data_IF_978239836010
#
_entry.id   IF_978239836010
#
_cell.length_a   1.000
_cell.length_b   1.000
_cell.length_c   1.000
_cell.angle_alpha   90.00
_cell.angle_beta   90.00
_cell.angle_gamma   90.00
#
_symmetry.space_group_name_H-M   'P 1'
#
loop_
_entity.id
_entity.type
_entity.pdbx_description
1 polymer ?
#
# COMPACT_ATOMS: atom_id res chain seq x y z
N UNK A 1 8.23 12.07 -7.06
CA UNK A 1 8.92 10.72 -7.29
C UNK A 1 7.48 9.72 -8.05
N UNK A 2 7.31 9.41 -9.05
CA UNK A 2 5.95 8.63 -9.28
C UNK A 2 6.60 6.94 -9.53
N UNK A 3 5.61 5.97 -8.91
CA UNK A 3 6.27 4.59 -9.53
C UNK A 3 5.34 3.74 -8.75
N UNK A 4 5.53 2.30 -8.57
CA UNK A 4 5.10 1.26 -8.42
C UNK A 4 5.62 0.34 -6.97
N UNK A 5 4.86 0.32 -6.30
CA UNK A 5 5.82 -0.53 -5.12
C UNK A 5 5.21 -2.22 -5.28
N UNK A 6 5.42 -3.35 -5.39
CA UNK A 6 5.18 -4.78 -5.46
C UNK A 6 5.66 -5.15 -4.52
N UNK A 7 4.58 -5.19 -3.21
CA UNK A 7 4.82 -5.99 -2.03
C UNK A 7 4.64 -7.50 -2.32
N UNK A 8 5.23 -8.48 -1.40
CA UNK A 8 5.40 -9.53 -1.38
C UNK A 8 5.38 -10.48 0.20
N UNK A 9 4.46 -11.11 0.64
CA UNK A 9 4.57 -11.56 2.03
C UNK A 9 4.47 -13.02 2.15
N UNK A 10 5.31 -13.73 1.71
CA UNK A 10 5.17 -15.38 1.72
C UNK A 10 4.45 -15.71 2.93
N UNK A 11 5.16 -14.45 4.29
CA UNK A 11 4.84 -15.12 5.54
C UNK A 11 4.31 -13.93 6.27
N UNK A 12 2.46 -13.71 6.22
CA UNK A 12 2.27 -12.23 6.36
C UNK A 12 2.14 -12.31 7.68
N UNK A 13 2.04 -11.50 8.63
CA UNK A 13 2.02 -10.05 8.28
C UNK A 13 3.31 -9.57 8.28
N UNK A 14 3.59 -8.81 7.08
CA UNK A 14 4.32 -7.74 6.77
C UNK A 14 4.42 -6.46 6.31
N UNK A 15 4.99 -5.69 6.82
CA UNK A 15 5.30 -4.17 6.54
C UNK A 15 6.39 -3.84 5.57
N UNK A 16 5.83 -3.16 4.49
CA UNK A 16 6.75 -2.80 3.42
C UNK A 16 6.74 -1.26 3.21
N UNK A 17 7.70 -0.56 3.18
CA UNK A 17 7.19 1.07 2.50
C UNK A 17 7.30 0.84 1.11
N UNK A 18 6.71 2.15 1.22
CA UNK A 18 5.86 2.45 -0.40
C UNK A 18 6.69 3.78 -1.05
N UNK A 19 7.37 3.75 -1.86
CA UNK A 19 9.21 4.56 -2.27
C UNK A 19 9.62 4.96 -0.92
N UNK A 20 10.62 6.13 -1.41
CA UNK A 20 11.12 7.29 -0.44
C UNK A 20 11.12 8.91 -0.77
N UNK A 21 9.71 8.77 -0.90
CA UNK A 21 9.32 10.08 -1.20
C UNK A 21 9.17 10.62 0.32
N UNK A 22 9.51 11.98 0.79
CA UNK A 22 9.01 12.94 1.80
C UNK A 22 7.77 13.16 2.03
N UNK A 23 6.71 13.16 0.94
CA UNK A 23 5.97 13.91 0.24
C UNK A 23 5.35 13.24 -1.01
N UNK A 24 3.72 13.41 -1.34
CA UNK A 24 3.49 12.84 -2.57
C UNK A 24 1.95 12.58 -2.46
N UNK A 25 1.28 11.95 -3.20
CA UNK A 25 0.18 11.17 -3.76
C UNK A 25 0.13 9.81 -3.89
N UNK A 26 -0.74 8.87 -3.18
CA UNK A 26 -1.06 7.38 -3.69
C UNK A 26 -2.16 7.65 -4.80
N UNK A 27 -1.97 7.24 -5.73
CA UNK A 27 -2.78 7.50 -6.78
C UNK A 27 -3.57 5.72 -7.20
N UNK A 28 -2.95 4.28 -6.46
CA UNK A 28 -3.90 2.94 -6.85
C UNK A 28 -3.32 2.23 -5.92
N UNK A 29 -3.93 0.89 -6.08
CA UNK A 29 -3.74 -0.46 -5.37
C UNK A 29 -4.62 -1.53 -6.04
N UNK A 30 -3.15 -2.12 -6.25
CA UNK A 30 -4.19 -3.22 -6.76
C UNK A 30 -3.29 -4.72 -6.06
N UNK A 31 -4.04 -5.97 -6.78
CA UNK A 31 -3.96 -7.35 -6.04
C UNK A 31 -4.95 -8.18 -6.78
N UNK A 32 -4.07 -9.25 -7.21
CA UNK A 32 -4.76 -10.53 -7.65
C UNK A 32 -5.25 -11.28 -7.50
N UNK A 33 -5.50 -11.37 -6.02
CA UNK A 33 -6.01 -12.56 -5.31
C UNK A 33 -6.33 -11.94 -3.97
N UNK A 34 -6.66 -12.92 -2.80
CA UNK A 34 -6.93 -12.12 -1.32
C UNK A 34 -5.94 -11.19 -1.41
N UNK A 35 -6.56 -9.82 -0.75
CA UNK A 35 -5.84 -8.55 -0.21
C UNK A 35 -6.36 -8.09 0.90
N UNK A 36 -5.54 -8.11 2.05
CA UNK A 36 -5.85 -7.86 3.37
C UNK A 36 -5.11 -7.03 3.79
N UNK A 37 -5.18 -5.56 3.81
CA UNK A 37 -3.77 -4.60 3.99
C UNK A 37 -4.23 -3.19 4.40
N UNK A 38 -3.48 -2.81 5.14
CA UNK A 38 -3.33 -1.60 5.92
C UNK A 38 -2.11 -0.75 4.83
N UNK A 39 -2.36 1.11 4.84
CA UNK A 39 -1.60 1.88 4.45
C UNK A 39 -1.65 2.76 5.78
N UNK A 40 -0.03 3.05 5.95
CA UNK A 40 -0.03 4.18 7.24
C UNK A 40 0.76 5.19 6.97
N UNK A 41 0.57 6.29 7.12
CA UNK A 41 1.24 7.10 6.97
C UNK A 41 2.84 7.01 7.65
N UNK A 42 3.87 7.86 7.61
CA UNK A 42 4.92 8.09 8.18
C UNK A 42 4.94 8.24 9.56
N UNK A 43 3.79 8.85 9.99
CA UNK A 43 3.11 9.01 11.80
C UNK A 43 2.75 7.93 12.21
N UNK A 44 2.49 6.83 11.61
CA UNK A 44 1.69 5.52 11.97
C UNK A 44 0.45 5.91 11.88
N UNK A 45 -0.64 6.94 11.38
CA UNK A 45 -1.94 6.85 10.92
C UNK A 45 -2.66 6.09 9.54
N UNK A 46 -3.37 5.08 10.09
CA UNK A 46 -4.26 4.99 8.80
C UNK A 46 -4.62 5.37 7.72
N UNK A 47 -4.22 5.73 6.58
CA UNK A 47 -4.84 6.22 5.27
C UNK A 47 -5.72 5.59 4.82
N UNK A 48 -5.53 4.39 4.30
CA UNK A 48 -6.37 3.13 3.56
C UNK A 48 -6.49 1.62 4.00
N UNK A 49 -7.80 1.08 4.04
CA UNK A 49 -7.42 -0.11 4.67
C UNK A 49 -8.28 -0.96 3.20
N UNK A 50 -7.67 -2.11 2.85
CA UNK A 50 -8.55 -3.16 1.82
C UNK A 50 -8.62 -4.34 2.94
N UNK A 51 -9.64 -5.05 2.95
CA UNK A 51 -10.22 -6.12 2.88
C UNK A 51 -10.89 -7.45 2.39
N UNK A 52 -10.43 -7.73 1.11
CA UNK A 52 -11.37 -8.50 -0.26
C UNK A 52 -10.73 -9.87 0.06
N UNK A 53 -11.36 -11.03 -0.17
CA UNK A 53 -11.23 -11.81 -0.47
C UNK A 53 -10.80 -12.40 -1.96
N UNK A 54 -11.31 -11.76 -2.74
CA UNK A 54 -11.02 -11.73 -4.49
C UNK A 54 -9.64 -10.46 -4.71
N UNK A 55 -9.48 -10.14 -6.48
CA UNK A 55 -8.95 -9.38 -6.61
C UNK A 55 -9.39 -7.57 -6.71
N UNK A 56 -8.41 -6.87 -6.40
CA UNK A 56 -8.75 -5.56 -6.28
C UNK A 56 -7.85 -4.61 -7.38
N UNK A 57 -8.43 -3.68 -7.75
CA UNK A 57 -7.68 -2.53 -8.71
C UNK A 57 -8.57 -1.36 -8.10
N UNK A 58 -8.26 -0.96 -7.28
CA UNK A 58 -8.68 0.31 -6.61
C UNK A 58 -7.81 1.51 -7.11
N UNK A 59 -8.68 3.03 -7.57
CA UNK A 59 -8.07 4.44 -7.88
C UNK A 59 -7.99 4.82 -6.16
N UNK A 60 -6.58 5.77 -6.30
CA UNK A 60 -6.75 6.30 -4.93
C UNK A 60 -6.15 7.83 -5.25
N UNK A 61 -6.35 8.64 -4.29
CA UNK A 61 -6.09 9.83 -4.25
C UNK A 61 -6.06 10.52 -3.14
N UNK A 62 -4.79 10.04 -2.31
CA UNK A 62 -4.81 10.40 -0.86
C UNK A 62 -3.35 10.64 -0.48
N UNK A 63 -3.11 11.92 -0.25
CA UNK A 63 -1.35 12.43 0.06
C UNK A 63 -0.97 12.43 1.03
N UNK A 64 0.16 12.29 1.27
CA UNK A 64 1.09 11.67 1.93
C UNK A 64 1.98 12.89 2.34
N UNK A 65 1.91 13.34 3.62
CA UNK A 65 3.60 13.80 3.94
C UNK A 65 4.22 13.90 5.04
N UNK A 66 4.84 14.07 5.46
CA UNK A 66 6.78 14.28 6.46
C UNK A 66 7.14 12.54 6.79
N UNK A 67 7.12 12.32 5.28
CA UNK A 67 7.85 10.76 5.57
C UNK A 67 7.25 9.95 4.58
N UNK A 68 7.73 8.54 4.11
CA UNK A 68 7.33 7.65 3.09
C UNK A 68 5.99 6.61 3.91
N UNK A 69 4.92 6.74 3.23
CA UNK A 69 4.11 5.75 3.87
C UNK A 69 4.74 4.32 3.82
N UNK A 70 3.93 3.45 4.84
CA UNK A 70 4.30 2.21 4.62
C UNK A 70 2.81 1.42 4.52
N UNK A 71 3.19 0.03 3.91
CA UNK A 71 1.89 -1.18 3.95
C UNK A 71 2.35 -2.24 5.02
N UNK A 72 1.50 -2.47 5.43
CA UNK A 72 1.23 -3.68 6.25
C UNK A 72 -0.01 -4.40 5.19
N UNK A 73 1.01 -5.60 4.75
CA UNK A 73 -0.24 -7.02 4.46
C UNK A 73 -0.24 -7.98 5.23
N UNK A 74 -1.54 -8.91 5.24
CA UNK A 74 -2.05 -9.58 5.83
C UNK A 74 -2.23 -11.02 5.09
N UNK A 75 -1.95 -10.73 4.24
CA UNK A 75 -2.45 -11.96 2.51
C UNK A 75 -0.84 -11.98 2.25
N UNK A 76 -0.76 -12.82 1.77
CA UNK A 76 -0.04 -13.85 0.89
C UNK A 76 0.52 -13.39 -0.61
N UNK A 77 -1.12 -12.72 -1.30
CA UNK A 77 -1.05 -12.13 -2.50
C UNK A 77 -0.13 -10.98 -2.85
N UNK A 78 0.27 -10.39 -3.90
CA UNK A 78 1.35 -9.34 -3.87
C UNK A 78 0.41 -8.60 -3.69
N UNK A 79 0.81 -7.39 -3.89
CA UNK A 79 -0.13 -6.30 -3.52
C UNK A 79 0.87 -4.92 -4.19
N UNK A 80 0.36 -4.22 -5.20
CA UNK A 80 0.90 -3.23 -5.97
C UNK A 80 0.48 -1.86 -5.47
N UNK A 81 1.37 -0.84 -5.19
CA UNK A 81 0.95 0.17 -4.78
C UNK A 81 1.54 1.33 -5.55
N UNK A 82 0.85 1.88 -6.29
CA UNK A 82 0.91 3.21 -7.28
C UNK A 82 0.97 4.68 -6.19
N UNK A 83 2.00 4.96 -6.72
CA UNK A 83 2.44 6.88 -5.84
C UNK A 83 2.71 7.71 -6.79
N UNK A 84 2.95 9.02 -6.48
CA UNK A 84 3.33 10.18 -7.46
C UNK A 84 3.96 11.46 -6.67
#
# INVERSE_FOLDING_TARGET
>A
MSGIVTTNAPYPPATTQIGDSQNGTLTGISCDGPCVCTIYSAAGVALHSISSQLDVNEALSIAFTGGPPTITQNTPSAINVSFS
#
